data_IF_063249751907
#
_entry.id   IF_063249751907
#
_cell.length_a   1.000
_cell.length_b   1.000
_cell.length_c   1.000
_cell.angle_alpha   90.00
_cell.angle_beta   90.00
_cell.angle_gamma   90.00
#
_symmetry.space_group_name_H-M   'P 1'
#
loop_
_entity.id
_entity.type
_entity.pdbx_description
1 polymer ?
#
# COMPACT_ATOMS: atom_id res chain seq x y z
N UNK A 1 83.76 -48.96 43.94
CA UNK A 1 84.46 -49.69 44.27
C UNK A 1 85.30 -48.72 42.95
N UNK A 2 86.21 -47.90 42.95
CA UNK A 2 86.90 -46.88 41.73
C UNK A 2 86.00 -45.47 41.21
N UNK A 3 86.81 -44.55 40.88
CA UNK A 3 87.64 -43.82 41.64
C UNK A 3 87.50 -42.65 41.10
N UNK A 4 88.21 -41.37 42.21
CA UNK A 4 88.34 -39.90 41.91
C UNK A 4 87.34 -39.06 41.02
N UNK A 5 87.51 -37.68 41.75
CA UNK A 5 88.38 -36.63 41.21
C UNK A 5 87.78 -35.62 41.99
N UNK A 6 88.78 -34.84 42.45
CA UNK A 6 88.49 -33.69 43.29
C UNK A 6 88.46 -32.55 42.85
N UNK A 7 88.37 -31.05 43.64
CA UNK A 7 87.91 -29.75 43.98
C UNK A 7 89.01 -29.18 42.69
N UNK A 8 88.27 -28.30 41.36
CA UNK A 8 89.09 -27.29 41.26
C UNK A 8 87.73 -25.63 41.28
N UNK A 9 88.03 -24.57 42.34
CA UNK A 9 87.35 -23.81 42.15
C UNK A 9 88.37 -22.24 41.49
N UNK A 10 87.55 -21.63 40.56
CA UNK A 10 88.02 -19.76 40.27
C UNK A 10 88.68 -20.41 39.21
N UNK A 11 87.91 -18.95 38.20
CA UNK A 11 88.26 -18.96 37.34
C UNK A 11 87.65 -18.14 35.85
N UNK A 12 87.29 -16.53 36.39
CA UNK A 12 85.84 -15.87 35.84
C UNK A 12 86.33 -15.69 34.10
N UNK A 13 85.27 -16.82 33.31
CA UNK A 13 84.73 -16.63 31.82
C UNK A 13 83.41 -16.24 32.09
N UNK A 14 83.37 -14.88 31.63
CA UNK A 14 82.02 -14.12 31.17
C UNK A 14 80.77 -15.23 31.10
N UNK A 15 79.92 -15.26 32.13
CA UNK A 15 78.46 -15.35 31.80
C UNK A 15 77.58 -14.06 32.09
N UNK A 16 76.17 -13.53 30.95
CA UNK A 16 75.62 -13.48 31.59
C UNK A 16 75.28 -11.84 31.94
N UNK A 17 75.44 -10.54 31.49
CA UNK A 17 73.83 -9.73 31.21
C UNK A 17 73.58 -9.66 29.85
N UNK A 18 73.53 -10.52 28.83
CA UNK A 18 72.76 -9.29 27.87
C UNK A 18 71.53 -8.42 28.18
N UNK A 19 72.29 -7.33 28.17
CA UNK A 19 70.98 -6.40 28.60
C UNK A 19 69.53 -6.91 28.33
N UNK A 20 68.71 -6.91 29.05
CA UNK A 20 67.46 -6.78 28.67
C UNK A 20 66.82 -5.29 28.42
N UNK A 21 67.35 -5.59 26.59
CA UNK A 21 66.58 -4.76 25.76
C UNK A 21 64.78 -4.80 25.93
N UNK A 22 64.42 -3.80 26.20
CA UNK A 22 62.69 -3.40 26.83
C UNK A 22 62.28 -4.02 25.37
N UNK A 23 61.05 -3.45 25.00
CA UNK A 23 60.12 -4.50 24.73
C UNK A 23 59.90 -5.18 23.13
N UNK A 24 59.70 -6.03 23.23
CA UNK A 24 58.96 -6.66 21.57
C UNK A 24 59.04 -5.44 20.56
N UNK A 25 59.42 -4.72 19.74
CA UNK A 25 58.52 -4.03 19.13
C UNK A 25 57.74 -4.23 18.34
N UNK A 26 56.45 -3.56 18.95
CA UNK A 26 55.37 -4.00 18.53
C UNK A 26 54.76 -3.57 17.00
N UNK A 27 55.22 -4.31 15.96
CA UNK A 27 54.90 -3.79 14.83
C UNK A 27 53.50 -3.23 14.38
N UNK A 28 53.67 -1.54 14.32
CA UNK A 28 53.02 -0.48 14.24
C UNK A 28 51.79 -1.25 12.83
N UNK A 29 50.93 -1.46 13.27
CA UNK A 29 50.03 -1.92 12.00
C UNK A 29 49.87 -0.14 11.43
N UNK A 30 49.94 -0.37 10.37
CA UNK A 30 50.13 0.98 9.48
C UNK A 30 48.24 1.40 9.33
N UNK A 31 47.95 2.97 9.92
CA UNK A 31 46.70 3.22 10.06
C UNK A 31 46.22 2.50 8.98
N UNK A 32 45.37 1.66 8.34
CA UNK A 32 44.66 1.91 7.40
C UNK A 32 44.07 2.89 6.72
N UNK A 33 43.87 2.79 5.03
CA UNK A 33 44.24 4.18 4.79
C UNK A 33 42.23 4.65 4.38
N UNK A 34 41.54 5.01 5.89
CA UNK A 34 40.50 5.58 5.41
C UNK A 34 40.47 6.35 4.40
N UNK A 35 39.84 6.11 3.51
CA UNK A 35 39.62 7.16 2.56
C UNK A 35 38.34 7.99 2.77
N UNK A 36 38.60 9.19 3.92
CA UNK A 36 37.61 9.87 4.21
C UNK A 36 36.72 10.81 3.14
N UNK A 37 37.50 10.66 1.97
CA UNK A 37 36.51 10.97 0.82
C UNK A 37 36.70 10.20 -0.55
N UNK A 38 36.26 9.52 -0.50
CA UNK A 38 35.67 8.83 -2.09
C UNK A 38 34.64 9.47 -2.29
N UNK A 39 34.36 10.06 -2.58
CA UNK A 39 32.71 11.00 -3.50
C UNK A 39 33.57 11.53 -4.35
N UNK A 40 33.31 10.49 -5.47
CA UNK A 40 33.66 10.61 -7.03
C UNK A 40 32.38 11.40 -7.49
N UNK A 41 32.41 12.91 -7.45
CA UNK A 41 30.93 13.72 -7.76
C UNK A 41 30.86 13.08 -8.61
N UNK A 42 31.18 13.54 -9.95
CA UNK A 42 30.86 13.00 -11.00
C UNK A 42 30.27 12.01 -11.30
N UNK A 43 30.66 10.57 -10.62
CA UNK A 43 29.83 9.07 -10.36
C UNK A 43 28.66 9.68 -9.72
N UNK A 44 29.00 9.72 -8.85
CA UNK A 44 27.56 10.19 -7.40
C UNK A 44 26.50 10.61 -8.60
N UNK A 45 26.90 11.98 -9.43
CA UNK A 45 25.82 12.81 -9.85
C UNK A 45 25.26 12.30 -10.85
N UNK A 46 26.24 11.49 -12.25
CA UNK A 46 25.65 10.65 -13.16
C UNK A 46 24.41 9.22 -12.74
N UNK A 47 25.47 9.02 -11.81
CA UNK A 47 24.28 7.79 -11.10
C UNK A 47 22.46 7.94 -10.14
N UNK A 48 22.70 9.81 -9.88
CA UNK A 48 21.50 9.94 -9.06
C UNK A 48 20.73 10.67 -10.26
N UNK A 49 21.21 11.13 -11.57
CA UNK A 49 20.67 11.55 -12.67
C UNK A 49 20.04 10.72 -13.14
N UNK A 50 20.93 9.45 -13.93
CA UNK A 50 19.88 8.27 -14.29
C UNK A 50 19.18 7.71 -13.34
N UNK A 51 19.18 7.43 -12.62
CA UNK A 51 17.76 7.26 -11.40
C UNK A 51 16.67 8.25 -11.37
N UNK A 52 16.79 9.67 -11.22
CA UNK A 52 16.01 10.56 -11.67
C UNK A 52 15.42 10.29 -13.13
N UNK A 53 16.31 9.88 -14.08
CA UNK A 53 15.61 10.11 -15.40
C UNK A 53 14.69 8.55 -15.24
N UNK A 54 15.25 7.68 -14.88
CA UNK A 54 14.51 6.41 -14.98
C UNK A 54 12.81 6.75 -14.28
N UNK A 55 13.15 7.46 -12.75
CA UNK A 55 11.77 8.03 -12.07
C UNK A 55 10.90 8.57 -13.37
N UNK A 56 11.43 9.61 -13.92
CA UNK A 56 10.77 10.33 -14.90
C UNK A 56 10.09 9.24 -15.76
N UNK A 57 10.90 9.01 -16.12
CA UNK A 57 10.29 7.85 -17.28
C UNK A 57 9.46 6.85 -16.94
N UNK A 58 9.16 6.90 -15.68
CA UNK A 58 8.38 5.66 -15.13
C UNK A 58 6.84 6.12 -15.07
N UNK A 59 6.91 7.50 -14.61
CA UNK A 59 5.94 8.93 -14.47
C UNK A 59 5.61 9.18 -15.50
N UNK A 60 6.40 9.69 -16.91
CA UNK A 60 5.82 9.57 -17.87
C UNK A 60 4.78 8.61 -18.58
N UNK A 61 5.19 7.40 -18.59
CA UNK A 61 4.63 6.28 -18.98
C UNK A 61 3.58 6.15 -18.39
N UNK A 62 3.24 6.23 -17.07
CA UNK A 62 1.56 6.21 -16.07
C UNK A 62 0.89 6.86 -16.42
N UNK A 63 1.86 8.80 -16.60
CA UNK A 63 0.32 9.60 -17.24
C UNK A 63 0.24 9.26 -18.48
N UNK A 64 1.17 8.53 -19.76
CA UNK A 64 0.52 7.89 -20.33
C UNK A 64 -0.56 7.23 -20.89
N UNK A 65 -0.63 6.58 -19.61
CA UNK A 65 -1.45 5.14 -19.79
C UNK A 65 -2.77 5.79 -19.20
N UNK A 66 -2.63 6.37 -18.47
CA UNK A 66 -3.47 6.95 -17.50
C UNK A 66 -4.71 8.51 -18.39
N UNK A 67 -3.15 8.95 -19.38
CA UNK A 67 -4.41 9.50 -20.13
C UNK A 67 -5.00 9.30 -21.25
N UNK A 68 -4.62 8.14 -22.04
CA UNK A 68 -4.60 7.42 -23.04
C UNK A 68 -5.83 6.54 -22.85
N UNK A 69 -6.05 5.60 -21.55
CA UNK A 69 -6.63 4.42 -21.21
C UNK A 69 -7.88 5.30 -20.10
N UNK A 70 -7.57 6.03 -20.33
CA UNK A 70 -8.43 7.40 -18.83
C UNK A 70 -10.10 7.20 -19.15
N UNK A 71 -10.38 7.00 -20.66
CA UNK A 71 -11.77 7.04 -20.88
C UNK A 71 -12.50 5.19 -20.98
N UNK A 72 -11.74 4.80 -21.77
CA UNK A 72 -11.84 3.37 -21.41
C UNK A 72 -11.78 2.44 -20.27
N UNK A 73 -11.23 3.06 -19.42
CA UNK A 73 -11.20 2.23 -18.06
C UNK A 73 -12.42 3.07 -17.22
N UNK A 74 -12.59 3.85 -16.97
CA UNK A 74 -13.67 5.06 -16.50
C UNK A 74 -14.88 4.53 -17.51
N UNK A 75 -15.05 4.34 -18.85
CA UNK A 75 -16.58 3.47 -18.99
C UNK A 75 -16.84 1.94 -18.54
N UNK A 76 -15.40 1.26 -18.65
CA UNK A 76 -15.22 -0.10 -17.71
C UNK A 76 -16.47 -0.11 -16.57
N UNK A 77 -15.44 1.31 -15.63
CA UNK A 77 -16.00 1.04 -14.49
C UNK A 77 -17.27 1.59 -14.33
N UNK A 78 -17.77 2.75 -14.91
CA UNK A 78 -19.15 2.85 -15.11
C UNK A 78 -19.91 1.95 -15.60
N UNK A 79 -19.70 1.36 -16.15
CA UNK A 79 -20.66 -0.35 -16.70
C UNK A 79 -20.90 -1.10 -16.09
N UNK A 80 -20.21 -1.22 -14.88
CA UNK A 80 -20.17 -2.06 -13.74
C UNK A 80 -20.75 -1.66 -12.89
N UNK A 81 -20.85 -0.12 -12.65
CA UNK A 81 -21.57 0.91 -11.60
C UNK A 81 -22.73 1.27 -11.39
N UNK A 82 -22.91 1.68 -13.25
CA UNK A 82 -24.25 2.18 -13.58
C UNK A 82 -25.61 0.65 -14.43
N UNK A 83 -25.86 0.21 -13.02
CA UNK A 83 -27.02 -0.62 -13.45
C UNK A 83 -28.05 -0.02 -14.33
N UNK A 84 -28.21 0.27 -15.76
CA UNK A 84 -29.45 0.94 -16.44
C UNK A 84 -30.43 0.00 -15.98
N UNK A 85 -31.44 0.39 -15.37
CA UNK A 85 -32.76 0.20 -14.96
C UNK A 85 -33.22 0.01 -16.43
N UNK A 86 -33.87 -0.67 -16.75
CA UNK A 86 -34.63 -1.02 -18.31
C UNK A 86 -35.68 -0.72 -17.78
N UNK A 87 -36.41 0.33 -18.60
CA UNK A 87 -37.97 0.43 -18.33
C UNK A 87 -38.41 -0.58 -18.97
N UNK A 88 -39.05 -1.21 -18.40
CA UNK A 88 -40.12 -2.36 -18.92
C UNK A 88 -41.26 -2.03 -19.62
N UNK A 89 -41.29 -2.38 -21.06
CA UNK A 89 -42.32 -2.08 -21.92
C UNK A 89 -43.63 -2.57 -21.21
N UNK A 90 -44.72 -1.90 -21.02
CA UNK A 90 -46.13 -2.91 -20.56
C UNK A 90 -46.28 -3.92 -21.51
N UNK A 91 -46.76 -5.37 -20.41
CA UNK A 91 -47.40 -6.22 -21.36
C UNK A 91 -48.54 -6.09 -21.67
N UNK A 92 -48.91 -6.66 -22.82
CA UNK A 92 -50.17 -6.25 -23.27
C UNK A 92 -51.42 -7.32 -23.15
N UNK A 93 -52.66 -7.04 -22.62
CA UNK A 93 -53.90 -7.49 -22.14
C UNK A 93 -54.20 -8.94 -23.19
N UNK A 94 -54.66 -9.93 -22.55
CA UNK A 94 -54.70 -11.30 -22.81
C UNK A 94 -56.39 -11.00 -22.98
N UNK A 95 -56.97 -11.37 -23.64
CA UNK A 95 -58.59 -11.57 -23.62
C UNK A 95 -58.82 -13.30 -24.25
N UNK A 96 -60.17 -13.41 -23.99
CA UNK A 96 -60.19 -14.59 -24.26
C UNK A 96 -61.14 -14.47 -25.40
N UNK A 97 -61.83 -15.44 -26.04
CA UNK A 97 -62.25 -15.58 -27.29
C UNK A 97 -63.46 -14.71 -26.88
N UNK A 98 -64.25 -14.64 -26.40
CA UNK A 98 -65.26 -13.58 -26.03
C UNK A 98 -65.04 -12.13 -26.02
N UNK A 99 -63.82 -11.63 -25.84
CA UNK A 99 -63.37 -10.21 -25.28
C UNK A 99 -63.36 -9.76 -23.84
N UNK A 100 -63.19 -11.12 -22.86
CA UNK A 100 -62.90 -10.99 -21.59
C UNK A 100 -61.82 -10.53 -21.24
N UNK A 101 -61.06 -9.89 -20.38
CA UNK A 101 -60.03 -9.68 -20.17
C UNK A 101 -59.78 -10.61 -19.11
N UNK A 102 -58.40 -11.69 -19.32
CA UNK A 102 -58.00 -12.60 -18.60
C UNK A 102 -56.90 -12.28 -17.89
N UNK A 103 -56.15 -11.33 -18.31
CA UNK A 103 -55.17 -10.42 -17.63
C UNK A 103 -54.58 -9.23 -17.99
N UNK A 104 -54.55 -7.94 -16.97
CA UNK A 104 -53.67 -7.37 -17.60
C UNK A 104 -52.70 -6.56 -16.64
N UNK A 105 -51.71 -5.61 -17.29
CA UNK A 105 -50.94 -5.49 -16.13
C UNK A 105 -50.86 -3.59 -15.85
N UNK A 106 -51.66 -3.74 -14.77
CA UNK A 106 -51.62 -1.94 -13.96
C UNK A 106 -50.93 -1.57 -13.04
N UNK A 107 -50.26 -0.10 -13.64
CA UNK A 107 -49.28 0.45 -13.18
C UNK A 107 -49.63 1.03 -11.59
N UNK A 108 -49.41 0.23 -10.21
CA UNK A 108 -49.38 0.72 -8.79
C UNK A 108 -48.24 1.71 -8.77
N UNK A 109 -48.70 2.95 -7.85
CA UNK A 109 -47.89 3.27 -7.09
C UNK A 109 -47.72 3.05 -5.99
N UNK A 110 -46.41 3.13 -5.39
CA UNK A 110 -45.56 2.61 -4.12
C UNK A 110 -44.90 3.79 -3.33
N UNK A 111 -45.37 3.94 -1.84
CA UNK A 111 -45.35 4.41 -0.64
C UNK A 111 -44.29 3.53 -0.31
N UNK A 112 -43.02 3.77 0.20
CA UNK A 112 -42.31 3.61 0.72
C UNK A 112 -41.60 4.43 1.94
N UNK A 113 -41.20 4.46 3.23
CA UNK A 113 -41.02 5.23 4.33
C UNK A 113 -39.75 4.50 4.62
N UNK A 114 -38.23 5.17 4.76
CA UNK A 114 -36.69 5.09 5.44
C UNK A 114 -36.98 5.69 6.69
N UNK A 115 -37.35 4.83 7.74
CA UNK A 115 -36.97 5.39 9.31
C UNK A 115 -35.94 6.38 9.12
N UNK A 116 -34.74 6.12 8.74
CA UNK A 116 -33.51 6.80 8.89
C UNK A 116 -33.63 8.40 8.60
N UNK A 117 -34.14 8.66 7.89
CA UNK A 117 -34.20 9.88 6.77
C UNK A 117 -35.73 10.52 7.53
N UNK A 118 -36.35 9.96 8.30
CA UNK A 118 -37.61 10.47 8.79
C UNK A 118 -37.35 10.97 10.17
N UNK A 119 -36.97 9.94 11.01
CA UNK A 119 -35.94 9.96 12.08
C UNK A 119 -35.38 11.66 11.96
N UNK A 120 -34.45 11.08 11.26
CA UNK A 120 -32.94 12.85 11.05
C UNK A 120 -33.84 14.36 10.84
N UNK A 121 -35.39 14.09 10.27
CA UNK A 121 -36.08 15.41 9.48
C UNK A 121 -37.33 15.41 10.59
N UNK A 122 -37.43 14.47 12.08
CA UNK A 122 -38.21 14.90 12.56
C UNK A 122 -39.87 14.96 12.01
N UNK A 123 -39.89 14.00 10.74
CA UNK A 123 -41.03 14.09 9.99
C UNK A 123 -42.23 14.00 10.81
N UNK A 124 -41.88 12.53 12.11
CA UNK A 124 -42.82 12.55 13.01
C UNK A 124 -43.79 13.26 13.54
N UNK A 125 -42.69 14.43 13.94
CA UNK A 125 -43.55 15.61 14.26
C UNK A 125 -45.05 16.20 14.20
N UNK A 126 -45.21 16.40 12.95
CA UNK A 126 -46.23 16.88 12.23
C UNK A 126 -47.10 15.77 11.88
N UNK A 127 -48.41 16.23 12.90
CA UNK A 127 -49.58 14.21 13.67
C UNK A 127 -50.52 14.83 12.53
N UNK A 128 -50.60 15.75 12.14
CA UNK A 128 -51.59 16.02 11.03
C UNK A 128 -51.48 15.83 9.64
N UNK A 129 -50.07 16.28 9.00
CA UNK A 129 -49.93 15.64 7.86
C UNK A 129 -50.03 14.19 7.46
N UNK A 130 -49.37 13.47 9.26
CA UNK A 130 -49.54 11.95 9.35
C UNK A 130 -50.57 11.48 8.64
N UNK A 131 -51.68 12.42 9.73
CA UNK A 131 -53.27 11.48 9.90
C UNK A 131 -53.78 12.00 8.06
N UNK A 132 -53.49 13.19 7.52
CA UNK A 132 -53.80 13.10 6.76
C UNK A 132 -53.38 12.43 5.39
N UNK A 133 -52.32 12.08 5.70
CA UNK A 133 -51.07 10.67 4.91
C UNK A 133 -52.40 9.38 4.66
N UNK A 134 -52.30 8.79 5.89
CA UNK A 134 -53.02 7.89 6.30
C UNK A 134 -54.14 7.91 6.24
N UNK A 135 -54.84 8.99 5.84
CA UNK A 135 -56.49 8.81 5.24
C UNK A 135 -56.27 8.81 3.96
N UNK A 136 -55.74 9.30 3.18
CA UNK A 136 -55.31 9.38 1.55
C UNK A 136 -55.31 7.75 1.81
N UNK A 137 -53.89 7.22 2.01
CA UNK A 137 -53.61 5.44 1.85
C UNK A 137 -55.00 4.65 2.03
N UNK A 138 -56.30 5.22 3.42
CA UNK A 138 -57.22 4.18 3.35
C UNK A 138 -58.11 4.06 2.33
N UNK A 139 -58.31 5.11 1.24
CA UNK A 139 -59.36 5.22 0.55
C UNK A 139 -58.64 4.52 -0.40
N UNK A 140 -57.45 4.41 -1.44
CA UNK A 140 -57.46 3.60 -2.35
C UNK A 140 -57.26 1.74 -1.75
#
# INVERSE_FOLDING_TARGET
MVKFNSSRKSGKSKKTIRKLTAPETVKQNKPQKVFEKCFMRGRYMLSTVLILLGLCALVARAAYVQSINADTLSNEADKRSLRKDEVLSVRGSILDRNGQLLSVSVPMSAIVADPKTMLKENSLADKERIAALAEEIRYD
#
